data_IF_541156272658
#
_entry.id   IF_541156272658
#
_cell.length_a   1.000
_cell.length_b   1.000
_cell.length_c   1.000
_cell.angle_alpha   90.00
_cell.angle_beta   90.00
_cell.angle_gamma   90.00
#
_symmetry.space_group_name_H-M   'P 1'
#
loop_
_entity.id
_entity.type
_entity.pdbx_description
1 polymer ?
#
# COMPACT_ATOMS: atom_id res chain seq x y z
N UNK A 1 -0.33 43.38 13.34
CA UNK A 1 -0.90 41.95 13.48
C UNK A 1 -0.90 41.35 12.13
N UNK A 2 -0.93 40.38 11.85
CA UNK A 2 -0.93 39.49 10.76
C UNK A 2 -1.86 39.12 10.38
N UNK A 3 -2.80 38.95 8.85
CA UNK A 3 -4.14 38.87 8.59
C UNK A 3 -4.52 37.16 9.05
N UNK A 4 -5.95 37.30 9.14
CA UNK A 4 -6.11 35.17 9.91
C UNK A 4 -6.10 34.77 8.45
N UNK A 5 -6.33 34.93 7.59
CA UNK A 5 -6.13 34.37 5.84
C UNK A 5 -4.54 33.69 5.83
N UNK A 6 -3.51 34.55 5.69
CA UNK A 6 -2.13 34.08 6.08
C UNK A 6 -2.06 33.32 7.43
N UNK A 7 -2.53 33.46 8.52
CA UNK A 7 -2.32 32.64 9.47
C UNK A 7 -2.63 30.93 9.47
N UNK A 8 -3.66 31.18 8.60
CA UNK A 8 -4.42 29.45 8.18
C UNK A 8 -3.61 29.21 7.08
N UNK A 9 -3.26 29.68 6.34
CA UNK A 9 -1.77 29.46 5.37
C UNK A 9 -0.89 28.44 6.23
N UNK A 10 -0.29 29.65 6.90
CA UNK A 10 1.05 28.56 7.86
C UNK A 10 0.70 27.88 8.49
N UNK A 11 -0.36 28.11 9.33
CA UNK A 11 -0.96 27.11 10.17
C UNK A 11 -1.44 25.77 9.48
N UNK A 12 -1.77 25.35 8.52
CA UNK A 12 -1.99 24.65 7.36
C UNK A 12 -1.05 23.72 7.24
N UNK A 13 0.10 23.90 7.38
CA UNK A 13 1.69 23.20 6.94
C UNK A 13 2.27 22.89 8.73
N UNK A 14 1.69 23.21 9.96
CA UNK A 14 2.04 23.05 10.94
C UNK A 14 1.65 21.97 11.73
N UNK A 15 1.80 20.94 12.35
CA UNK A 15 1.46 20.07 13.36
C UNK A 15 0.43 20.33 14.16
N UNK A 16 -0.70 20.29 14.24
CA UNK A 16 -1.93 20.66 15.18
C UNK A 16 -0.95 20.92 16.92
N UNK A 17 -0.65 19.93 17.08
CA UNK A 17 0.05 19.25 18.38
C UNK A 17 1.02 20.53 18.70
N UNK A 18 1.66 20.50 17.65
CA UNK A 18 3.29 22.37 17.87
C UNK A 18 2.43 23.09 17.59
N UNK A 19 1.26 23.68 17.17
CA UNK A 19 0.29 24.60 17.20
C UNK A 19 -0.45 25.00 18.47
N UNK A 20 -1.09 23.86 18.77
CA UNK A 20 -1.65 23.69 20.28
C UNK A 20 -0.51 23.67 21.47
N UNK A 21 0.18 23.83 21.75
CA UNK A 21 1.31 23.45 23.08
C UNK A 21 1.98 24.68 22.30
N UNK A 22 2.32 25.27 21.27
CA UNK A 22 3.51 26.52 21.18
C UNK A 22 2.62 27.79 21.55
N UNK A 23 1.47 27.65 21.17
CA UNK A 23 0.24 29.28 21.17
C UNK A 23 -0.75 28.81 22.10
N UNK A 24 -0.60 27.66 23.02
CA UNK A 24 -1.63 27.54 24.60
C UNK A 24 -1.46 28.40 25.42
N UNK A 25 -2.11 29.35 25.72
CA UNK A 25 -2.50 30.74 26.78
C UNK A 25 -1.28 31.24 26.05
N UNK A 26 -0.60 31.62 24.56
CA UNK A 26 -0.36 33.45 24.08
C UNK A 26 -1.74 34.04 23.77
N UNK A 27 -2.54 33.46 22.83
CA UNK A 27 -3.74 34.38 22.35
C UNK A 27 -5.19 33.69 22.09
N UNK A 28 -6.11 34.37 22.79
CA UNK A 28 -7.34 33.81 22.51
C UNK A 28 -7.89 34.04 20.76
N UNK A 29 -7.25 34.92 20.09
CA UNK A 29 -7.54 35.00 18.78
C UNK A 29 -7.16 33.54 18.38
N UNK A 30 -5.90 33.00 18.67
CA UNK A 30 -5.42 32.02 17.88
C UNK A 30 -5.78 30.76 18.14
N UNK A 31 -6.34 30.95 19.81
CA UNK A 31 -7.48 29.56 19.69
C UNK A 31 -9.05 29.52 19.18
N UNK A 32 -9.26 31.14 18.82
CA UNK A 32 -10.65 31.28 18.09
C UNK A 32 -10.18 30.78 16.31
N UNK A 33 -8.97 30.83 16.09
CA UNK A 33 -8.70 31.12 14.80
C UNK A 33 -8.37 29.25 14.15
N UNK A 34 -7.48 28.99 15.33
CA UNK A 34 -7.50 27.20 15.40
C UNK A 34 -9.04 26.55 15.30
N UNK A 35 -9.78 26.98 16.26
CA UNK A 35 -11.30 26.60 16.05
C UNK A 35 -11.81 26.72 14.93
N UNK A 36 -11.80 27.70 14.36
CA UNK A 36 -12.34 28.44 12.59
C UNK A 36 -11.96 27.46 11.66
N UNK A 37 -10.33 26.48 11.97
CA UNK A 37 -10.50 25.43 10.27
C UNK A 37 -11.05 24.29 10.66
N UNK A 38 -11.22 23.96 9.42
CA UNK A 38 -11.88 22.95 9.10
C UNK A 38 -11.37 21.51 8.79
N UNK A 39 -10.46 21.34 8.91
CA UNK A 39 -10.01 20.06 8.69
C UNK A 39 -8.43 20.39 9.15
N UNK A 40 -8.16 19.11 10.21
CA UNK A 40 -6.82 18.96 10.65
C UNK A 40 -5.77 17.67 10.07
N UNK A 41 -4.44 17.45 9.96
CA UNK A 41 -3.81 16.17 10.08
C UNK A 41 -3.24 16.45 11.88
N UNK A 42 -2.91 15.18 12.17
CA UNK A 42 -2.71 15.28 13.89
C UNK A 42 -2.00 13.78 13.36
N UNK A 43 -0.55 13.76 14.00
CA UNK A 43 -0.11 12.51 14.32
C UNK A 43 -0.37 12.65 15.95
N UNK A 44 -0.30 11.20 16.78
CA UNK A 44 -0.28 10.90 17.74
C UNK A 44 0.74 10.23 17.95
N UNK A 45 1.93 10.54 18.79
CA UNK A 45 2.91 10.25 19.53
C UNK A 45 2.07 9.50 21.05
N UNK A 46 1.48 10.32 21.48
CA UNK A 46 0.43 9.98 22.95
C UNK A 46 -0.66 10.47 22.67
N UNK A 47 -1.53 9.40 23.26
CA UNK A 47 -2.84 10.03 23.11
C UNK A 47 -3.74 10.97 24.53
N UNK A 48 -3.20 12.07 23.68
CA UNK A 48 -3.08 13.61 24.33
C UNK A 48 -5.14 13.83 24.25
N UNK A 49 -5.65 13.07 25.45
CA UNK A 49 -7.56 13.89 25.37
C UNK A 49 -7.67 14.70 25.73
N UNK A 50 -6.78 16.21 25.51
CA UNK A 50 -7.33 17.25 25.98
C UNK A 50 -7.35 17.68 24.36
N UNK A 51 -6.80 17.53 23.52
CA UNK A 51 -6.34 17.76 21.92
C UNK A 51 -7.50 17.00 21.24
N UNK A 52 -7.63 15.82 21.62
CA UNK A 52 -9.17 14.89 21.54
C UNK A 52 -10.21 15.60 21.56
N UNK A 53 -9.71 16.65 22.77
CA UNK A 53 -11.62 16.26 23.33
C UNK A 53 -12.02 18.19 22.60
N UNK A 54 -11.12 18.70 22.44
CA UNK A 54 -11.50 19.91 21.56
C UNK A 54 -11.41 19.87 20.29
N UNK A 55 -10.54 18.99 19.06
CA UNK A 55 -10.54 19.00 17.60
C UNK A 55 -11.00 17.95 17.10
N UNK A 56 -11.45 16.60 18.15
CA UNK A 56 -11.80 15.36 17.06
C UNK A 56 -12.41 15.21 15.77
N UNK A 57 -13.45 16.34 16.37
CA UNK A 57 -14.61 16.75 14.87
C UNK A 57 -14.17 17.12 13.94
N UNK A 58 -12.65 17.93 13.78
CA UNK A 58 -11.98 18.51 12.34
C UNK A 58 -11.03 17.64 12.04
N UNK A 59 -10.56 16.51 12.77
CA UNK A 59 -9.49 15.49 12.66
C UNK A 59 -10.13 14.58 11.12
N UNK A 60 -9.23 15.10 9.82
CA UNK A 60 -9.39 14.25 8.65
C UNK A 60 -8.38 13.45 8.46
N UNK A 61 -7.52 13.32 9.20
CA UNK A 61 -6.15 12.76 9.30
C UNK A 61 -5.51 12.05 10.47
N UNK A 62 -5.44 11.26 10.35
CA UNK A 62 -5.11 10.59 11.73
C UNK A 62 -3.80 9.25 11.42
N UNK A 63 -2.65 9.89 12.64
CA UNK A 63 -1.41 8.86 12.59
C UNK A 63 -1.39 8.60 13.64
N UNK A 64 -1.64 7.19 14.30
CA UNK A 64 -1.34 6.60 15.73
C UNK A 64 -0.23 5.59 15.52
N UNK A 65 1.04 6.32 16.48
CA UNK A 65 2.74 5.93 16.40
C UNK A 65 2.88 4.71 17.46
N UNK A 66 1.61 4.38 18.72
CA UNK A 66 1.72 3.81 19.68
C UNK A 66 0.87 2.94 19.52
N UNK A 67 0.86 1.86 20.84
CA UNK A 67 0.15 0.86 21.18
C UNK A 67 -0.65 1.43 22.00
N UNK A 68 -1.13 3.04 22.40
CA UNK A 68 -2.04 3.46 22.89
C UNK A 68 -3.69 3.45 22.45
N UNK A 69 -4.58 2.83 23.49
CA UNK A 69 -6.41 2.65 22.93
C UNK A 69 -6.30 3.91 22.82
N UNK A 70 -7.20 4.23 21.36
CA UNK A 70 -7.57 5.57 21.20
C UNK A 70 -9.25 4.91 21.08
N UNK A 71 -9.92 5.57 21.15
CA UNK A 71 -11.58 5.59 20.87
C UNK A 71 -11.46 6.32 19.40
N UNK A 72 -11.48 5.35 18.11
CA UNK A 72 -11.91 5.71 16.91
C UNK A 72 -13.11 6.38 16.75
N UNK A 73 -14.35 6.03 17.38
CA UNK A 73 -15.58 6.58 17.11
C UNK A 73 -15.53 8.16 17.15
N UNK A 74 -14.73 8.46 18.14
CA UNK A 74 -14.66 10.35 18.06
C UNK A 74 -14.32 11.16 17.17
N UNK A 75 -13.82 10.57 15.81
CA UNK A 75 -13.08 11.02 14.57
C UNK A 75 -14.21 10.81 13.68
N UNK A 76 -15.53 11.20 13.27
CA UNK A 76 -16.38 11.02 12.73
C UNK A 76 -16.01 11.44 10.84
N UNK A 77 -15.24 12.45 11.14
CA UNK A 77 -14.94 12.93 9.99
C UNK A 77 -13.51 12.42 9.18
N UNK A 78 -13.40 11.34 9.53
CA UNK A 78 -12.01 10.88 9.38
C UNK A 78 -11.81 10.03 7.80
N UNK A 79 -10.54 10.49 7.27
CA UNK A 79 -10.80 10.49 5.67
C UNK A 79 -9.55 9.47 5.77
N UNK A 80 -8.46 9.64 6.60
CA UNK A 80 -7.17 9.04 6.53
C UNK A 80 -6.67 8.46 7.92
N UNK A 81 -6.66 7.24 7.96
CA UNK A 81 -6.36 6.27 8.93
C UNK A 81 -4.78 5.66 8.66
N UNK A 82 -3.73 5.73 9.78
CA UNK A 82 -2.74 4.62 9.74
C UNK A 82 -2.44 4.52 11.43
N UNK A 83 -2.19 3.58 11.41
CA UNK A 83 -1.93 2.57 12.74
C UNK A 83 -0.61 2.24 12.49
N UNK A 84 0.77 2.62 13.06
CA UNK A 84 1.86 1.99 12.67
C UNK A 84 2.12 0.82 13.86
N UNK A 85 1.37 0.71 14.81
CA UNK A 85 1.19 -0.33 15.83
C UNK A 85 -0.30 -0.78 16.36
N UNK A 86 -0.88 -1.39 14.99
CA UNK A 86 -2.53 -1.31 15.25
C UNK A 86 -2.46 -2.88 16.56
N UNK A 87 -3.53 -2.26 17.48
CA UNK A 87 -4.23 -3.65 18.39
C UNK A 87 -4.80 -4.31 17.72
N UNK A 88 -5.57 -4.99 18.43
CA UNK A 88 -6.88 -5.69 18.18
C UNK A 88 -7.76 -4.88 18.36
N UNK A 89 -7.96 -4.07 19.80
CA UNK A 89 -8.79 -3.29 19.81
C UNK A 89 -9.16 -2.04 19.22
N UNK A 90 -7.83 -1.40 18.83
CA UNK A 90 -8.40 -0.83 17.42
C UNK A 90 -8.18 -1.16 16.26
N UNK A 91 -8.02 -2.53 15.83
CA UNK A 91 -8.76 -3.27 14.38
C UNK A 91 -10.15 -3.37 14.72
N UNK A 92 -10.28 -4.01 15.86
CA UNK A 92 -12.23 -3.49 15.76
C UNK A 92 -12.88 -2.35 15.92
N UNK A 93 -12.13 -1.54 15.98
CA UNK A 93 -12.89 -0.15 16.07
C UNK A 93 -12.91 -0.01 14.69
N UNK A 94 -12.46 -0.24 13.40
CA UNK A 94 -12.51 0.05 12.05
C UNK A 94 -13.77 -0.52 11.54
N UNK A 95 -14.86 0.67 11.63
CA UNK A 95 -15.61 0.24 11.32
C UNK A 95 -16.42 1.17 10.29
N UNK A 96 -17.41 0.74 9.07
CA UNK A 96 -17.52 1.84 8.16
C UNK A 96 -19.07 2.69 9.18
N UNK A 97 -19.75 2.00 10.31
CA UNK A 97 -20.80 3.13 10.89
C UNK A 97 -19.47 4.18 11.74
N UNK A 98 -18.30 3.93 12.15
CA UNK A 98 -17.67 4.98 12.83
C UNK A 98 -16.69 6.04 11.65
N UNK A 99 -16.21 5.24 10.56
CA UNK A 99 -15.51 5.70 9.79
C UNK A 99 -16.03 5.84 8.53
N UNK A 100 -17.19 6.32 8.33
CA UNK A 100 -17.96 6.64 6.85
C UNK A 100 -17.41 7.13 5.95
N UNK A 101 -16.62 8.36 5.89
CA UNK A 101 -15.69 8.91 5.42
C UNK A 101 -14.04 8.36 4.79
N UNK A 102 -13.84 7.17 5.46
CA UNK A 102 -12.94 6.16 5.73
C UNK A 102 -12.24 6.34 3.47
N UNK A 103 -11.19 6.60 3.31
CA UNK A 103 -10.85 6.89 1.94
C UNK A 103 -9.36 6.04 1.91
N UNK A 104 -8.08 6.46 2.92
CA UNK A 104 -7.12 5.90 2.84
C UNK A 104 -6.76 5.11 4.54
N UNK A 105 -6.53 3.78 4.11
CA UNK A 105 -5.87 3.17 5.71
C UNK A 105 -4.88 2.37 5.31
N UNK A 106 -4.05 2.88 6.42
CA UNK A 106 -2.76 2.10 6.73
C UNK A 106 -2.42 1.23 7.86
N UNK A 107 -2.36 -0.01 7.89
CA UNK A 107 -2.07 -1.03 9.05
C UNK A 107 -1.08 -1.67 9.32
N UNK A 108 -0.07 -1.42 10.31
CA UNK A 108 0.98 -1.95 10.64
C UNK A 108 0.53 -3.09 11.90
N UNK A 109 0.79 -4.16 11.65
CA UNK A 109 0.13 -5.21 12.78
C UNK A 109 1.70 -5.62 12.97
N UNK A 110 2.01 -6.04 14.01
CA UNK A 110 3.33 -7.33 14.73
C UNK A 110 2.67 -8.66 14.42
N UNK A 111 1.19 -8.90 14.60
CA UNK A 111 0.65 -10.47 14.61
C UNK A 111 -0.50 -10.54 13.68
N UNK A 112 -0.74 -11.60 13.05
CA UNK A 112 -1.60 -11.65 12.38
C UNK A 112 -2.85 -12.22 13.36
N UNK A 113 -4.10 -10.62 13.43
CA UNK A 113 -5.23 -11.51 14.42
C UNK A 113 -6.26 -11.84 13.34
N UNK A 114 -7.47 -12.57 14.21
CA UNK A 114 -8.90 -12.56 13.95
C UNK A 114 -9.53 -11.04 13.58
N UNK A 115 -8.97 -10.12 14.24
CA UNK A 115 -9.49 -9.12 13.70
C UNK A 115 -9.27 -8.47 12.47
N UNK A 116 -7.91 -8.04 12.40
CA UNK A 116 -6.86 -8.11 10.99
C UNK A 116 -7.91 -8.84 9.89
N UNK A 117 -7.96 -9.94 9.82
CA UNK A 117 -8.24 -10.64 9.03
C UNK A 117 -10.22 -10.57 9.03
N UNK A 118 -11.08 -10.21 9.50
CA UNK A 118 -11.96 -9.91 9.78
C UNK A 118 -12.24 -8.23 8.80
N UNK A 119 -11.28 -7.63 9.14
CA UNK A 119 -11.21 -6.12 8.56
C UNK A 119 -11.06 -6.37 7.01
N UNK A 120 -9.92 -7.12 6.99
CA UNK A 120 -9.59 -7.33 5.69
C UNK A 120 -10.68 -7.73 4.54
N UNK A 121 -11.13 -8.73 4.95
CA UNK A 121 -13.00 -9.58 4.68
C UNK A 121 -13.99 -8.28 3.88
N UNK A 122 -13.48 -7.83 5.55
CA UNK A 122 -14.81 -6.18 5.37
C UNK A 122 -14.52 -5.22 4.17
N UNK A 123 -13.30 -5.34 3.80
CA UNK A 123 -12.89 -4.05 3.00
C UNK A 123 -13.09 -4.69 1.52
N UNK A 124 -12.09 -6.27 1.58
CA UNK A 124 -12.27 -6.45 -0.04
C UNK A 124 -13.53 -7.75 -0.52
N UNK A 125 -14.99 -7.07 0.44
CA UNK A 125 -16.16 -7.19 0.46
C UNK A 125 -16.76 -5.95 0.48
N UNK A 126 -16.40 -5.26 0.21
CA UNK A 126 -17.48 -3.37 0.13
C UNK A 126 -17.80 -2.88 1.06
N UNK A 127 -17.34 -3.30 2.57
CA UNK A 127 -17.73 -2.90 3.69
C UNK A 127 -17.36 -1.65 3.88
N UNK A 128 -16.65 -1.12 3.19
CA UNK A 128 -16.18 0.25 3.46
C UNK A 128 -16.16 0.96 1.79
N UNK A 129 -17.42 1.40 1.34
CA UNK A 129 -17.50 2.33 0.03
C UNK A 129 -16.79 3.62 -0.46
N UNK A 130 -16.00 4.26 0.81
CA UNK A 130 -15.46 5.15 0.07
C UNK A 130 -14.17 5.00 0.12
N UNK A 131 -13.57 3.48 0.66
CA UNK A 131 -11.82 3.48 0.52
C UNK A 131 -11.36 3.39 -1.05
N UNK A 132 -10.47 4.34 -0.86
CA UNK A 132 -9.56 4.14 -2.30
C UNK A 132 -8.34 3.51 -2.22
N UNK A 133 -7.50 3.00 -0.68
CA UNK A 133 -6.33 3.37 -0.89
C UNK A 133 -6.49 2.03 0.58
N UNK A 134 -5.59 1.41 0.69
CA UNK A 134 -5.38 0.07 1.54
C UNK A 134 -4.06 -0.48 1.73
N UNK A 135 -3.23 0.03 2.41
CA UNK A 135 -1.71 -0.54 2.86
C UNK A 135 -1.82 -1.96 4.00
N UNK A 136 -1.32 -2.77 4.30
CA UNK A 136 -0.95 -4.03 5.67
C UNK A 136 0.09 -4.32 5.03
N UNK A 137 0.69 -4.21 6.45
CA UNK A 137 2.88 -4.45 6.52
C UNK A 137 2.50 -5.66 7.23
N UNK A 138 1.98 -6.65 6.92
CA UNK A 138 1.77 -7.77 7.45
C UNK A 138 0.83 -8.71 7.28
N UNK A 139 0.54 -10.22 6.27
CA UNK A 139 -0.55 -10.59 5.97
C UNK A 139 -0.23 -11.47 5.36
N UNK A 140 -0.82 -12.62 6.67
CA UNK A 140 0.22 -14.05 5.99
C UNK A 140 -0.88 -15.46 5.85
N UNK A 141 -2.13 -14.92 6.02
CA UNK A 141 -2.81 -15.96 5.55
C UNK A 141 -4.46 -15.67 4.60
N UNK A 142 -4.68 -16.45 3.58
CA UNK A 142 -5.79 -15.82 2.41
C UNK A 142 -6.47 -17.19 2.79
N UNK A 143 -6.22 -18.48 3.27
CA UNK A 143 -6.70 -19.62 2.69
C UNK A 143 -8.49 -19.97 2.80
N UNK A 144 -9.20 -18.88 3.44
CA UNK A 144 -10.41 -19.09 3.16
C UNK A 144 -11.32 -17.89 3.16
N UNK A 145 -10.81 -16.92 2.05
CA UNK A 145 -11.52 -15.80 1.60
C UNK A 145 -12.23 -15.61 0.67
N UNK A 146 -13.76 -15.50 0.76
CA UNK A 146 -14.54 -15.12 -0.34
C UNK A 146 -15.17 -13.86 -0.46
N UNK A 147 -13.85 -13.33 -0.71
CA UNK A 147 -14.05 -12.12 -1.20
C UNK A 147 -15.24 -11.88 -2.38
N UNK A 148 -15.59 -10.75 -2.27
CA UNK A 148 -17.30 -10.30 -3.03
C UNK A 148 -16.45 -8.71 -4.00
N UNK A 149 -16.59 -8.13 -4.17
CA UNK A 149 -16.45 -6.59 -5.15
C UNK A 149 -16.25 -5.89 -4.12
N UNK A 150 -14.56 -4.86 -4.54
CA UNK A 150 -14.46 -3.35 -3.93
C UNK A 150 -14.38 -2.68 -4.77
N UNK A 151 -15.38 -2.19 -6.01
CA UNK A 151 -15.01 -1.17 -6.93
C UNK A 151 -14.21 -0.24 -6.55
N UNK A 152 -14.19 0.57 -5.49
CA UNK A 152 -13.90 1.77 -4.99
C UNK A 152 -12.22 1.96 -4.63
N UNK A 153 -11.87 0.50 -4.22
CA UNK A 153 -10.49 0.07 -3.99
C UNK A 153 -9.38 0.51 -5.51
N UNK A 154 -8.82 1.72 -4.90
CA UNK A 154 -7.42 1.91 -6.66
C UNK A 154 -6.14 1.70 -6.47
N UNK A 155 -6.13 1.53 -5.18
CA UNK A 155 -4.58 1.29 -4.98
C UNK A 155 -4.71 0.45 -3.36
N UNK A 156 -3.90 -1.26 -3.96
CA UNK A 156 -3.51 -1.90 -2.26
C UNK A 156 -1.81 -1.84 -2.35
N UNK A 157 -2.05 -1.92 -0.81
CA UNK A 157 -0.42 -2.26 -0.59
C UNK A 157 -0.33 -3.60 0.47
N UNK A 158 0.31 -4.48 0.03
CA UNK A 158 0.43 -5.80 0.85
C UNK A 158 1.77 -6.37 1.12
N UNK A 159 2.39 -6.23 2.35
CA UNK A 159 3.58 -6.29 2.85
C UNK A 159 3.57 -8.23 3.10
N UNK A 160 4.32 -8.70 3.06
CA UNK A 160 4.36 -10.04 3.64
C UNK A 160 2.87 -11.12 3.27
N UNK A 161 3.05 -11.63 2.10
CA UNK A 161 1.66 -12.27 1.92
C UNK A 161 2.73 -13.28 0.78
N UNK A 162 1.44 -14.19 0.19
CA UNK A 162 2.04 -15.10 -0.35
C UNK A 162 1.27 -15.08 -1.39
N UNK A 163 1.84 -15.44 -3.12
CA UNK A 163 1.71 -14.77 -4.61
C UNK A 163 0.16 -15.06 -4.53
N UNK A 164 -0.44 -16.32 -4.24
CA UNK A 164 -1.75 -16.68 -4.47
C UNK A 164 -2.77 -15.44 -4.65
N UNK A 165 -2.66 -14.69 -3.44
CA UNK A 165 -3.34 -13.45 -2.95
C UNK A 165 -3.89 -12.37 -4.25
N UNK A 166 -2.39 -12.08 -5.57
CA UNK A 166 -2.48 -11.38 -5.95
C UNK A 166 -3.98 -11.41 -7.37
N UNK A 167 -4.11 -12.95 -7.52
CA UNK A 167 -5.44 -13.34 -8.69
C UNK A 167 -6.56 -12.79 -7.76
N UNK A 168 -6.76 -13.26 -6.16
CA UNK A 168 -8.13 -12.80 -5.48
C UNK A 168 -8.00 -11.55 -5.14
N UNK A 169 -6.89 -10.71 -5.33
CA UNK A 169 -6.95 -8.99 -4.89
C UNK A 169 -7.69 -8.47 -6.39
N UNK A 170 -7.14 -8.84 -8.03
CA UNK A 170 -7.40 -8.67 -8.87
C UNK A 170 -8.86 -8.87 -9.22
N UNK A 171 -9.33 -10.16 -8.63
CA UNK A 171 -10.35 -10.50 -9.12
C UNK A 171 -11.63 -9.66 -8.25
N UNK A 172 -11.15 -9.29 -6.75
CA UNK A 172 -12.23 -8.35 -6.61
C UNK A 172 -12.46 -7.06 -6.37
N UNK A 173 -11.18 -6.64 -7.31
CA UNK A 173 -10.73 -4.99 -6.98
C UNK A 173 -10.61 -4.91 -8.76
N UNK A 174 -12.17 -4.41 -9.07
CA UNK A 174 -12.23 -4.18 -11.09
C UNK A 174 -11.54 -3.05 -11.40
N UNK A 175 -11.06 -2.43 -10.27
CA UNK A 175 -10.74 -0.74 -11.00
C UNK A 175 -9.65 -0.11 -10.37
N UNK A 176 -8.68 -1.92 -9.82
CA UNK A 176 -7.57 -1.05 -9.25
C UNK A 176 -6.48 -1.06 -10.19
N UNK A 177 -5.87 0.25 -9.74
CA UNK A 177 -4.98 1.24 -10.90
C UNK A 177 -3.32 0.74 -10.42
N UNK A 178 -3.16 0.30 -8.92
CA UNK A 178 -1.83 0.27 -8.18
C UNK A 178 -2.19 -1.09 -7.43
N UNK A 179 -0.96 -1.95 -7.88
CA UNK A 179 -0.77 -3.22 -6.59
C UNK A 179 0.46 -2.75 -6.63
N UNK A 180 1.20 -3.34 -4.93
CA UNK A 180 2.21 -3.35 -4.63
C UNK A 180 2.14 -4.82 -3.65
N UNK A 181 3.08 -5.49 -3.58
CA UNK A 181 2.91 -6.87 -3.25
C UNK A 181 4.69 -7.04 -2.75
N UNK A 182 4.67 -7.43 -1.57
CA UNK A 182 5.74 -8.13 -0.81
C UNK A 182 5.33 -9.66 -0.55
N UNK A 183 6.39 -10.38 -1.16
CA UNK A 183 6.45 -11.88 -0.32
C UNK A 183 6.84 -12.19 0.78
N UNK A 184 5.78 -13.07 1.45
CA UNK A 184 6.82 -13.97 2.65
C UNK A 184 7.40 -14.56 2.47
N UNK A 185 8.47 -15.34 3.37
CA UNK A 185 9.18 -16.32 3.43
C UNK A 185 8.44 -17.71 3.43
N UNK A 186 6.94 -17.98 3.73
CA UNK A 186 6.53 -18.93 3.95
C UNK A 186 5.93 -19.37 2.83
N UNK A 187 6.15 -18.83 1.19
CA UNK A 187 5.41 -18.97 0.50
C UNK A 187 5.82 -20.53 -0.49
N UNK A 188 5.42 -21.55 0.10
CA UNK A 188 5.54 -22.82 0.59
C UNK A 188 4.93 -23.66 -0.64
N UNK A 189 3.75 -23.09 -0.73
CA UNK A 189 2.23 -23.33 -0.99
C UNK A 189 2.50 -24.02 -2.96
N UNK A 190 1.83 -24.83 -3.40
CA UNK A 190 1.91 -24.99 -4.87
C UNK A 190 1.02 -23.54 -5.24
N UNK A 191 1.44 -22.80 -6.18
CA UNK A 191 0.91 -21.72 -6.71
C UNK A 191 0.16 -21.69 -7.52
N UNK A 192 -0.93 -21.97 -7.24
CA UNK A 192 -2.29 -21.66 -7.78
C UNK A 192 -2.92 -20.33 -7.65
N UNK A 193 -3.17 -19.68 -9.23
CA UNK A 193 -3.89 -18.72 -9.23
C UNK A 193 -4.95 -19.11 -10.04
N UNK A 194 -6.04 -18.38 -9.35
CA UNK A 194 -7.65 -18.67 -9.66
C UNK A 194 -7.61 -19.05 -11.25
N UNK A 195 -8.82 -20.00 -11.64
CA UNK A 195 -9.14 -19.83 -13.21
C UNK A 195 -10.07 -18.28 -13.35
N UNK A 196 -10.21 -17.44 -12.37
CA UNK A 196 -11.10 -16.13 -12.81
C UNK A 196 -10.58 -15.98 -14.31
N UNK A 197 -11.15 -15.59 -15.33
CA UNK A 197 -10.55 -14.85 -16.72
C UNK A 197 -10.31 -13.37 -16.24
N UNK A 198 -9.65 -12.63 -15.78
CA UNK A 198 -9.35 -11.53 -15.50
C UNK A 198 -8.85 -10.91 -17.01
N UNK A 199 -9.12 -10.95 -17.87
CA UNK A 199 -8.75 -10.79 -19.36
C UNK A 199 -8.66 -8.83 -19.44
N UNK A 200 -7.98 -8.43 -19.34
CA UNK A 200 -7.33 -6.66 -19.26
C UNK A 200 -8.42 -6.16 -18.25
N UNK A 201 -7.55 -7.11 -16.99
CA UNK A 201 -7.93 -5.59 -15.99
C UNK A 201 -6.75 -4.08 -16.26
N UNK A 202 -8.02 -3.12 -15.54
CA UNK A 202 -7.30 -2.04 -15.69
C UNK A 202 -5.83 -1.43 -14.62
N UNK A 203 -5.70 -2.13 -14.10
CA UNK A 203 -4.00 -1.87 -13.58
C UNK A 203 -3.06 -1.68 -14.12
N UNK A 204 -2.41 -0.11 -13.76
CA UNK A 204 -1.42 0.39 -14.74
C UNK A 204 0.02 0.62 -14.01
N UNK A 205 -0.21 0.12 -12.60
CA UNK A 205 1.15 0.09 -11.82
C UNK A 205 1.03 -1.13 -10.90
N UNK A 206 2.24 -2.12 -11.08
CA UNK A 206 2.70 -3.11 -10.90
C UNK A 206 3.63 -3.21 -9.63
N UNK A 207 3.71 -3.94 -8.16
CA UNK A 207 5.12 -3.68 -8.23
C UNK A 207 4.96 -5.18 -7.02
N UNK A 208 6.19 -6.24 -7.45
CA UNK A 208 6.45 -7.08 -6.90
C UNK A 208 8.39 -7.29 -6.16
N UNK A 209 7.60 -7.62 -5.16
CA UNK A 209 9.31 -7.64 -4.38
C UNK A 209 9.16 -9.46 -3.36
N UNK A 210 10.17 -9.48 -3.63
CA UNK A 210 10.56 -10.93 -3.34
C UNK A 210 12.07 -10.73 -2.14
N UNK A 211 12.05 -10.63 -0.82
CA UNK A 211 12.99 -10.59 -0.02
C UNK A 211 13.69 -11.72 0.38
N UNK A 212 13.32 -13.32 -0.04
CA UNK A 212 13.38 -14.20 0.32
C UNK A 212 13.93 -15.60 -0.78
N UNK A 213 14.21 -14.79 -2.06
CA UNK A 213 14.29 -15.53 -2.93
C UNK A 213 14.03 -16.98 -3.27
N UNK A 214 11.80 -17.18 -3.12
CA UNK A 214 11.12 -18.01 -3.57
C UNK A 214 11.12 -17.74 -5.53
N UNK A 215 10.99 -18.77 -5.97
CA UNK A 215 11.29 -19.04 -7.56
C UNK A 215 10.07 -18.91 -7.89
N UNK A 216 9.58 -17.44 -8.16
CA UNK A 216 8.58 -17.14 -8.42
C UNK A 216 8.55 -16.68 -9.85
N UNK A 217 9.64 -16.80 -10.66
CA UNK A 217 10.43 -16.27 -11.63
C UNK A 217 9.43 -17.27 -13.20
N UNK A 218 8.84 -18.57 -12.80
CA UNK A 218 7.85 -19.28 -13.46
C UNK A 218 6.79 -19.36 -13.27
N UNK A 219 6.12 -18.09 -12.79
CA UNK A 219 4.99 -17.59 -12.41
C UNK A 219 4.10 -16.07 -13.35
N UNK A 220 5.70 -15.09 -13.20
CA UNK A 220 5.68 -13.96 -13.42
C UNK A 220 4.99 -14.42 -14.87
N UNK A 221 4.80 -15.24 -15.85
CA UNK A 221 4.24 -15.03 -17.16
C UNK A 221 3.11 -15.11 -17.00
N UNK A 222 2.39 -16.20 -16.45
CA UNK A 222 0.84 -16.18 -15.79
C UNK A 222 0.40 -15.01 -14.79
N UNK A 223 0.85 -14.35 -14.36
CA UNK A 223 0.45 -13.24 -13.37
C UNK A 223 0.16 -12.13 -14.32
N UNK A 224 1.16 -12.02 -15.44
CA UNK A 224 1.30 -10.66 -15.93
C UNK A 224 0.03 -11.04 -17.23
N UNK A 225 -0.57 -12.09 -17.40
CA UNK A 225 -1.48 -12.07 -18.38
C UNK A 225 -2.33 -11.66 -17.65
N UNK A 226 -2.93 -11.76 -16.66
CA UNK A 226 -4.44 -10.89 -15.73
C UNK A 226 -3.75 -9.13 -15.76
N UNK A 227 -2.81 -8.71 -16.13
CA UNK A 227 -2.95 -7.48 -16.43
C UNK A 227 -1.91 -6.66 -17.60
N UNK A 228 -2.67 -7.32 -18.74
CA UNK A 228 -1.48 -6.72 -19.98
C UNK A 228 -1.51 -5.03 -19.90
N UNK A 229 -2.38 -4.66 -19.33
CA UNK A 229 -2.70 -2.78 -19.32
C UNK A 229 -1.41 -1.90 -18.35
N UNK A 230 -0.38 -2.96 -18.27
CA UNK A 230 0.83 -2.24 -17.19
C UNK A 230 1.20 -1.16 -17.85
N UNK A 231 1.85 -0.16 -17.50
CA UNK A 231 2.17 1.12 -17.46
C UNK A 231 4.17 1.19 -17.17
N UNK A 232 3.85 0.68 -15.36
CA UNK A 232 4.66 0.97 -14.58
C UNK A 232 4.98 -0.70 -13.96
N UNK A 233 5.93 -0.83 -13.74
CA UNK A 233 6.22 -2.26 -13.24
C UNK A 233 7.77 -2.22 -12.72
N UNK A 234 8.06 -2.52 -11.48
CA UNK A 234 8.46 -2.99 -10.84
C UNK A 234 9.29 -4.36 -10.31
N UNK A 235 9.97 -4.65 -10.66
CA UNK A 235 10.47 -6.27 -9.53
C UNK A 235 11.73 -6.45 -8.63
N UNK A 236 11.33 -7.30 -7.43
CA UNK A 236 12.62 -7.46 -6.96
C UNK A 236 12.96 -8.84 -6.35
N UNK A 237 13.20 -9.88 -7.67
CA UNK A 237 13.21 -11.62 -7.05
C UNK A 237 14.44 -11.63 -7.55
N UNK A 238 14.57 -13.56 -7.27
CA UNK A 238 15.59 -14.09 -7.63
C UNK A 238 14.93 -15.05 -8.96
N UNK A 239 15.51 -14.98 -10.27
CA UNK A 239 15.23 -15.46 -11.10
C UNK A 239 16.42 -16.51 -11.55
N UNK A 240 15.31 -18.06 -11.33
CA UNK A 240 16.15 -18.82 -12.15
C UNK A 240 15.86 -19.50 -13.55
N UNK A 241 14.96 -18.55 -14.37
CA UNK A 241 14.55 -19.38 -15.60
C UNK A 241 16.03 -18.08 -16.57
N UNK A 242 15.59 -18.15 -17.97
CA UNK A 242 16.51 -17.47 -18.90
C UNK A 242 16.17 -16.20 -18.46
N UNK A 243 16.51 -14.92 -17.95
CA UNK A 243 16.24 -13.64 -18.23
C UNK A 243 15.60 -13.12 -19.37
N UNK A 244 16.88 -13.73 -20.55
CA UNK A 244 16.16 -12.96 -21.97
C UNK A 244 14.86 -13.50 -22.34
N UNK A 245 14.28 -14.63 -21.86
CA UNK A 245 13.47 -15.54 -21.70
C UNK A 245 12.48 -14.52 -21.13
N UNK A 246 12.31 -14.24 -20.12
CA UNK A 246 11.65 -13.31 -19.07
C UNK A 246 11.48 -12.16 -19.41
N UNK A 247 12.38 -11.36 -19.89
CA UNK A 247 11.99 -10.01 -20.43
C UNK A 247 11.59 -9.90 -22.03
N UNK A 248 11.60 -10.99 -22.82
CA UNK A 248 11.04 -11.38 -24.22
C UNK A 248 9.32 -11.14 -24.20
N UNK A 249 9.32 -11.82 -22.58
CA UNK A 249 7.39 -12.22 -22.56
C UNK A 249 6.89 -11.17 -21.95
N UNK A 250 8.22 -10.38 -21.17
CA UNK A 250 7.24 -8.74 -20.38
C UNK A 250 7.23 -7.74 -21.76
N UNK A 251 8.03 -7.90 -22.65
CA UNK A 251 7.65 -6.68 -23.58
C UNK A 251 7.01 -7.57 -24.88
N UNK A 252 7.05 -8.61 -24.40
CA UNK A 252 5.43 -9.01 -25.77
C UNK A 252 4.21 -8.89 -25.22
N UNK A 253 3.83 -9.05 -23.94
CA UNK A 253 2.60 -8.95 -22.96
C UNK A 253 2.15 -7.47 -22.81
N UNK A 254 3.45 -6.74 -22.29
CA UNK A 254 2.77 -5.44 -21.92
C UNK A 254 3.11 -4.67 -22.79
N UNK A 255 2.60 -4.31 -24.03
CA UNK A 255 2.50 -3.41 -24.76
C UNK A 255 2.28 -1.94 -24.36
N UNK A 256 1.79 -1.97 -23.30
CA UNK A 256 1.86 -0.49 -22.82
C UNK A 256 2.75 0.00 -21.50
N UNK A 257 3.84 -0.92 -22.03
CA UNK A 257 4.69 -0.46 -20.65
C UNK A 257 6.11 0.96 -20.79
N UNK A 258 5.51 1.98 -20.18
CA UNK A 258 6.83 2.83 -20.18
C UNK A 258 7.44 2.62 -19.49
N UNK A 259 7.57 2.35 -18.24
CA UNK A 259 8.63 2.33 -16.79
C UNK A 259 8.78 1.17 -16.57
N UNK A 260 9.70 0.51 -16.89
CA UNK A 260 10.20 -0.47 -16.07
C UNK A 260 11.84 0.01 -14.73
N UNK A 261 11.27 -1.39 -13.70
CA UNK A 261 12.17 -1.21 -12.58
C UNK A 261 12.55 -2.59 -12.24
N UNK A 262 13.83 -2.93 -12.01
CA UNK A 262 14.39 -4.11 -11.71
C UNK A 262 15.18 -4.58 -10.99
N UNK A 263 15.57 -5.29 -9.68
CA UNK A 263 16.75 -5.78 -9.23
C UNK A 263 15.99 -7.05 -9.14
N UNK A 264 16.73 -7.59 -10.31
CA UNK A 264 16.75 -9.40 -10.40
C UNK A 264 18.22 -9.89 -10.59
N UNK A 265 18.50 -11.15 -9.18
CA UNK A 265 19.25 -11.56 -9.01
C UNK A 265 19.54 -12.95 -10.18
N UNK A 266 20.40 -13.20 -10.41
CA UNK A 266 20.67 -14.07 -11.62
C UNK A 266 22.22 -14.81 -11.74
N UNK A 267 22.11 -15.93 -12.28
CA UNK A 267 23.17 -17.02 -12.02
C UNK A 267 23.68 -16.94 -13.39
N UNK A 268 23.42 -15.74 -14.08
CA UNK A 268 24.63 -15.11 -15.43
C UNK A 268 23.63 -14.21 -15.81
N UNK A 269 24.65 -13.72 -16.76
CA UNK A 269 24.51 -12.37 -17.13
C UNK A 269 24.48 -12.44 -18.85
N UNK A 270 24.31 -13.76 -19.35
CA UNK A 270 24.87 -13.76 -20.64
C UNK A 270 23.23 -12.93 -21.26
N UNK A 271 23.46 -12.65 -22.58
CA UNK A 271 22.51 -11.64 -23.60
C UNK A 271 21.95 -10.58 -22.71
N UNK A 272 22.52 -9.88 -21.90
CA UNK A 272 21.95 -8.78 -21.68
C UNK A 272 22.26 -7.46 -22.51
N UNK A 273 22.95 -7.81 -23.40
CA UNK A 273 22.62 -7.10 -24.61
C UNK A 273 21.57 -6.86 -25.66
N UNK A 274 21.37 -8.06 -25.72
CA UNK A 274 19.98 -8.72 -26.43
C UNK A 274 19.00 -8.06 -25.43
N UNK A 275 18.93 -8.17 -24.06
CA UNK A 275 17.92 -7.67 -23.31
C UNK A 275 17.86 -6.41 -23.34
N UNK A 276 18.69 -5.21 -23.67
CA UNK A 276 18.55 -3.72 -24.02
C UNK A 276 18.09 -3.33 -24.94
N UNK A 277 17.85 -4.46 -26.35
CA UNK A 277 17.22 -4.18 -27.66
C UNK A 277 16.05 -4.02 -27.89
N UNK A 278 15.51 -5.41 -26.96
CA UNK A 278 13.89 -6.20 -26.87
C UNK A 278 13.22 -4.77 -26.52
N UNK A 279 13.21 -3.58 -25.38
CA UNK A 279 12.39 -3.10 -25.52
C UNK A 279 13.26 -1.73 -24.93
N UNK A 280 12.56 -0.07 -25.40
CA UNK A 280 12.75 0.96 -24.68
C UNK A 280 13.28 1.07 -23.49
N UNK A 281 11.96 0.54 -22.61
CA UNK A 281 12.24 1.13 -20.91
C UNK A 281 13.82 -0.32 -20.96
N UNK A 282 14.32 -1.07 -21.68
CA UNK A 282 15.44 -1.90 -20.81
C UNK A 282 16.69 -1.47 -20.87
N UNK A 283 16.74 -0.17 -21.95
CA UNK A 283 18.15 0.12 -22.75
C UNK A 283 19.31 0.43 -21.67
N UNK A 284 19.02 0.90 -20.04
CA UNK A 284 19.67 1.46 -19.36
C UNK A 284 20.21 0.36 -18.08
N UNK A 285 19.58 -0.69 -18.37
CA UNK A 285 19.97 -2.21 -17.64
C UNK A 285 20.90 -1.75 -17.30
N UNK A 286 21.55 -1.93 -16.06
CA UNK A 286 22.68 -2.76 -15.60
C UNK A 286 23.67 -3.69 -14.92
N UNK A 287 24.34 -4.08 -14.68
CA UNK A 287 24.93 -5.65 -13.98
C UNK A 287 25.99 -4.80 -12.74
N UNK A 288 25.67 -5.13 -11.30
CA UNK A 288 27.00 -4.99 -10.42
C UNK A 288 27.05 -6.91 -9.96
N UNK A 289 27.96 -6.65 -9.55
CA UNK A 289 28.21 -8.12 -8.66
C UNK A 289 27.69 -7.76 -7.25
N UNK A 290 27.29 -8.61 -6.13
CA UNK A 290 27.37 -8.36 -4.81
C UNK A 290 28.84 -8.75 -3.92
N UNK A 291 28.70 -8.32 -2.71
CA UNK A 291 29.59 -8.91 -1.88
C UNK A 291 29.72 -10.30 -1.49
N UNK A 292 28.68 -10.99 -1.94
CA UNK A 292 28.03 -12.83 -2.05
C UNK A 292 28.85 -13.18 -3.13
N UNK A 293 28.79 -12.49 -3.69
CA UNK A 293 29.33 -12.88 -5.63
C UNK A 293 28.25 -13.25 -6.52
N UNK A 294 26.93 -13.03 -6.00
CA UNK A 294 25.53 -13.32 -6.96
C UNK A 294 25.46 -11.81 -8.19
N UNK A 295 25.29 -12.12 -9.01
CA UNK A 295 25.34 -11.11 -10.45
C UNK A 295 24.12 -10.29 -9.78
N UNK A 296 23.63 -9.38 -9.72
CA UNK A 296 22.54 -8.23 -9.68
C UNK A 296 22.14 -7.44 -10.46
N UNK A 297 20.71 -7.49 -11.38
CA UNK A 297 20.92 -6.67 -12.55
C UNK A 297 19.96 -5.51 -12.20
N UNK A 298 19.85 -4.12 -12.07
CA UNK A 298 19.29 -2.38 -12.09
C UNK A 298 18.89 -1.67 -13.00
N UNK A 299 17.84 -1.44 -12.43
CA UNK A 299 18.06 0.23 -13.26
C UNK A 299 17.61 0.92 -12.32
#
# INVERSE_FOLDING_TARGET
>A
MLPNELLLEIFGYINLHDLYYGFLDLNIRLNKLLRSLKKFSIIFEHNDRLMISLFARQIIRLVVMTWTDIDLKRFPNLCSLTLKQATDAQMRQIRYEYLSNLKYLTIASKFNSSSLIHLINGIFSNRFPSLHYVCFRRFIEPFICSWSLAPNLKTVCIIYCEIAIISLILASCPHLLYLQIELSPNNNGSIHFSEVSLDNHPLKRFILLDSYAIPISAHIDQLLSYMPNIERLYFEFDCTISLVNLMSNIANRLTHLRQFHCQITVSSIDGLDRIRRIHSCFNRIQWEQDMNGSLIIKL
#
